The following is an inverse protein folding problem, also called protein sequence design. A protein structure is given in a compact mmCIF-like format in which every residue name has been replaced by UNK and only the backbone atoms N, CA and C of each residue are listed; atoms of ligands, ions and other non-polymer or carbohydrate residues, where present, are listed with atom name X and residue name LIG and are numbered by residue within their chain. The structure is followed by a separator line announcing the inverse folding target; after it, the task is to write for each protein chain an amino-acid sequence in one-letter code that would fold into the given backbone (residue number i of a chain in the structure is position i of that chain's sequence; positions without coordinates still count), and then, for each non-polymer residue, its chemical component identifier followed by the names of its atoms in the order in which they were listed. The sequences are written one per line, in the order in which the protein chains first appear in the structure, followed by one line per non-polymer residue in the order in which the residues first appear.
data_IF_816470916520
#
_entry.id   IF_816470916520
#
_cell.length_a   1.000
_cell.length_b   1.000
_cell.length_c   1.000
_cell.angle_alpha   90.00
_cell.angle_beta   90.00
_cell.angle_gamma   90.00
#
_symmetry.space_group_name_H-M   'P 1'
#
loop_
_entity.id
_entity.type
_entity.pdbx_description
1 polymer ?
#
# COMPACT_ATOMS: atom_id res chain seq x y z
N UNK A 1 -15.07 -10.51 -3.09
CA UNK A 1 -13.79 -10.16 -3.79
C UNK A 1 -12.66 -10.56 -3.50
N UNK A 2 -11.74 -11.03 -4.39
CA UNK A 2 -10.34 -10.52 -4.16
C UNK A 2 -9.83 -9.40 -3.53
N UNK A 3 -9.60 -9.13 -2.02
CA UNK A 3 -9.53 -7.75 -1.45
C UNK A 3 -8.06 -7.24 -1.90
N UNK A 4 -7.68 -7.38 -2.85
CA UNK A 4 -6.12 -6.51 -4.16
C UNK A 4 -6.09 -4.80 -3.55
N UNK A 5 -7.34 -4.52 -3.28
CA UNK A 5 -7.29 -3.31 -3.38
C UNK A 5 -6.44 -2.27 -2.91
N UNK A 6 -5.90 -2.90 -1.64
CA UNK A 6 -4.34 -2.28 -0.96
C UNK A 6 -3.45 -2.26 -1.83
N UNK A 7 -3.37 -3.29 -2.39
CA UNK A 7 -1.97 -3.70 -3.72
C UNK A 7 -2.22 -2.81 -4.81
N UNK A 8 -3.42 -2.34 -5.59
CA UNK A 8 -3.41 -1.35 -6.21
C UNK A 8 -3.18 -0.11 -6.24
N UNK A 9 -3.76 0.07 -4.87
CA UNK A 9 -3.56 1.79 -4.16
C UNK A 9 -2.00 1.59 -4.48
N UNK A 10 -1.07 0.82 -3.75
CA UNK A 10 0.37 0.71 -3.70
C UNK A 10 0.58 0.67 -5.04
N UNK A 11 0.81 0.15 -6.20
CA UNK A 11 0.92 0.12 -7.58
C UNK A 11 1.05 1.56 -7.83
N UNK A 12 -0.34 1.92 -7.67
CA UNK A 12 0.01 3.76 -7.62
C UNK A 12 0.85 4.25 -6.70
N UNK A 13 1.60 4.12 -6.15
CA UNK A 13 2.45 4.86 -4.90
C UNK A 13 1.87 5.42 -4.20
N UNK A 14 0.22 4.99 -3.71
CA UNK A 14 -0.58 5.70 -2.38
C UNK A 14 -0.15 5.01 -1.34
N UNK A 15 -0.20 5.24 -0.41
CA UNK A 15 0.31 4.45 0.94
C UNK A 15 -1.28 4.33 1.76
N UNK A 16 -1.35 3.17 2.08
CA UNK A 16 -2.34 2.45 2.64
C UNK A 16 -2.46 2.38 4.14
N UNK A 17 -3.90 2.54 4.36
CA UNK A 17 -4.41 2.53 6.03
C UNK A 17 -5.53 1.08 5.65
N UNK A 18 -4.56 -0.03 5.85
CA UNK A 18 -5.60 -1.33 6.27
C UNK A 18 -4.91 -1.97 7.05
N UNK A 19 -6.07 -2.66 8.09
CA UNK A 19 -5.85 -3.74 8.46
C UNK A 19 -5.01 -4.86 8.06
N UNK A 20 -4.92 -4.80 7.00
CA UNK A 20 -4.57 -6.32 6.03
C UNK A 20 -3.04 -6.21 5.96
N UNK A 21 -2.34 -4.90 6.13
CA UNK A 21 -0.95 -4.72 6.01
C UNK A 21 -0.33 -5.73 7.72
N UNK A 22 -1.05 -6.23 8.60
CA UNK A 22 -1.08 -6.84 9.97
C UNK A 22 -0.54 -8.29 8.89
N UNK A 23 -0.76 -9.04 8.43
CA UNK A 23 -1.26 -10.24 7.77
C UNK A 23 0.23 -10.04 6.81
N UNK A 24 1.05 -9.38 6.71
CA UNK A 24 2.07 -9.79 5.75
C UNK A 24 3.60 -9.44 6.81
N UNK A 25 3.81 -11.06 6.67
CA UNK A 25 5.37 -11.16 7.01
C UNK A 25 6.68 -10.61 7.20
N UNK A 26 6.66 -9.66 6.46
CA UNK A 26 7.66 -8.43 6.11
C UNK A 26 7.75 -7.14 7.39
N UNK A 27 8.32 -6.18 6.78
CA UNK A 27 8.17 -4.83 7.68
C UNK A 27 7.63 -3.88 6.78
N UNK A 28 6.40 -4.11 6.81
CA UNK A 28 5.32 -3.13 6.06
C UNK A 28 5.47 -1.63 6.46
N UNK A 29 5.73 -0.59 7.07
CA UNK A 29 6.17 0.34 7.75
C UNK A 29 6.43 1.50 6.91
N UNK A 30 7.00 1.15 5.86
CA UNK A 30 7.03 2.11 4.42
C UNK A 30 5.74 1.85 3.28
N UNK A 31 4.72 0.82 3.59
CA UNK A 31 3.48 0.48 2.96
C UNK A 31 2.60 1.60 3.62
N UNK A 32 2.51 2.15 4.33
CA UNK A 32 1.30 2.56 5.16
C UNK A 32 0.77 2.16 6.61
N UNK A 33 -0.48 2.58 7.06
CA UNK A 33 -0.25 2.69 8.60
C UNK A 33 -1.67 1.42 9.05
N UNK A 34 -1.73 0.56 9.89
CA UNK A 34 -2.57 -0.12 10.21
C UNK A 34 -3.46 0.77 11.38
N UNK A 35 -4.86 0.67 10.85
CA UNK A 35 -5.81 1.14 12.24
C UNK A 35 -5.86 0.07 13.43
N UNK A 36 -6.64 0.40 14.10
CA UNK A 36 -7.33 -0.69 15.26
C UNK A 36 -8.41 -0.69 15.65
N UNK A 37 -9.38 0.60 15.44
CA UNK A 37 -10.06 1.07 15.09
C UNK A 37 -10.72 2.10 14.47
N UNK A 38 -11.92 2.21 14.43
CA UNK A 38 -12.71 3.53 13.43
C UNK A 38 -12.10 4.86 13.79
N UNK A 39 -12.21 4.99 15.16
CA UNK A 39 -11.56 6.17 15.51
C UNK A 39 -9.77 6.83 15.40
N UNK A 40 -8.88 5.48 15.66
CA UNK A 40 -7.60 5.46 15.35
C UNK A 40 -7.20 5.70 13.72
N UNK A 41 -8.34 5.39 12.66
CA UNK A 41 -8.15 5.27 11.55
C UNK A 41 -8.00 6.85 11.28
N UNK A 42 -8.74 7.76 12.03
CA UNK A 42 -8.83 9.23 11.95
C UNK A 42 -7.27 10.03 12.12
N UNK A 43 -6.68 9.03 13.30
CA UNK A 43 -5.60 10.16 13.76
C UNK A 43 -4.24 9.45 13.16
N UNK A 44 -4.66 8.15 12.41
CA UNK A 44 -3.42 7.60 11.57
C UNK A 44 -3.35 8.25 10.25
N UNK A 45 -4.49 8.43 9.69
CA UNK A 45 -4.94 9.51 8.03
C UNK A 45 -4.42 10.74 8.52
N UNK A 46 -4.44 11.14 9.64
CA UNK A 46 -3.99 12.56 9.71
C UNK A 46 -2.58 12.62 9.91
N UNK A 47 -1.45 11.60 10.66
CA UNK A 47 -0.77 10.95 10.43
C UNK A 47 -0.09 10.76 9.47
N UNK A 48 -0.22 10.25 8.29
CA UNK A 48 -0.11 9.76 6.81
C UNK A 48 0.05 11.21 6.23
N UNK A 49 -1.02 11.86 6.48
CA UNK A 49 -0.65 13.18 5.66
C UNK A 49 0.24 14.27 6.16
N UNK A 50 0.35 14.36 7.74
CA UNK A 50 1.76 15.33 8.44
C UNK A 50 2.78 14.48 7.77
N UNK A 51 3.06 13.21 7.57
CA UNK A 51 4.31 12.24 7.49
C UNK A 51 4.23 11.96 5.77
N UNK A 52 3.90 12.41 4.80
CA UNK A 52 3.61 12.02 3.70
C UNK A 52 5.63 11.94 2.61
N UNK A 53 6.14 12.49 2.73
CA UNK A 53 7.20 12.13 2.43
C UNK A 53 8.13 10.51 2.69
N UNK A 54 7.61 10.35 4.19
CA UNK A 54 7.76 8.62 4.59
C UNK A 54 7.45 7.90 3.30
N UNK A 55 6.19 7.90 2.84
CA UNK A 55 5.72 7.20 1.86
C UNK A 55 6.00 7.13 0.81
N UNK A 56 6.55 8.42 0.11
CA UNK A 56 7.02 8.53 -1.45
C UNK A 56 7.39 7.72 -2.39
N UNK A 57 8.02 6.49 -1.55
CA UNK A 57 8.68 4.93 -1.92
C UNK A 57 7.75 3.96 -2.25
N UNK A 58 6.30 4.07 -1.13
CA UNK A 58 6.09 3.06 -0.84
C UNK A 58 5.87 1.83 -2.16
N UNK A 59 5.59 2.54 -3.39
CA UNK A 59 5.45 1.62 -4.59
C UNK A 59 6.36 0.67 -4.68
N UNK A 60 8.05 1.48 -4.72
CA UNK A 60 9.10 0.25 -4.44
C UNK A 60 9.42 -0.63 -3.71
N UNK A 61 8.79 -0.15 -2.42
CA UNK A 61 8.93 -1.14 -1.03
C UNK A 61 7.98 -1.94 -1.11
N UNK A 62 6.64 -1.46 -1.94
CA UNK A 62 5.68 -2.87 -2.00
C UNK A 62 6.22 -3.69 -3.39
N UNK A 63 6.86 -3.19 -4.33
CA UNK A 63 7.34 -4.43 -5.83
C UNK A 63 8.49 -5.17 -4.95
N UNK A 64 9.51 -4.65 -4.25
CA UNK A 64 10.52 -5.49 -3.59
C UNK A 64 10.17 -6.36 -2.67
N UNK A 65 8.63 -6.15 -1.52
CA UNK A 65 8.62 -7.10 -0.65
C UNK A 65 7.47 -8.48 -0.73
N UNK A 66 6.17 -7.38 -1.78
CA UNK A 66 5.12 -8.30 -2.33
C UNK A 66 5.41 -8.82 -3.82
N UNK A 67 6.27 -8.65 -4.16
CA UNK A 67 6.62 -9.21 -5.64
C UNK A 67 8.01 -9.65 -6.29
N UNK A 68 8.89 -10.09 -5.39
CA UNK A 68 9.99 -10.47 -5.46
C UNK A 68 10.70 -10.71 -7.11
N UNK A 69 9.44 -10.90 -8.08
CA UNK A 69 10.38 -11.03 -9.66
C UNK A 69 9.14 -9.98 -10.17
N UNK A 70 8.44 -8.94 -9.40
CA UNK A 70 8.09 -7.91 -10.23
C UNK A 70 6.34 -8.53 -11.22
N UNK A 71 6.42 -9.78 -10.96
CA UNK A 71 5.44 -10.17 -12.21
C UNK A 71 3.92 -9.35 -11.82
N UNK A 72 4.08 -9.38 -10.29
CA UNK A 72 2.08 -9.19 -9.62
C UNK A 72 1.83 -7.69 -10.08
N UNK A 73 2.73 -7.15 -9.81
CA UNK A 73 3.02 -5.26 -9.76
C UNK A 73 2.88 -4.69 -11.16
N UNK A 74 3.89 -5.39 -11.95
CA UNK A 74 3.99 -5.11 -13.68
C UNK A 74 2.30 -5.32 -14.39
N UNK A 75 2.13 -6.62 -13.93
CA UNK A 75 0.58 -6.89 -14.91
C UNK A 75 -0.71 -6.38 -14.06
N UNK A 76 -0.34 -5.83 -12.66
CA UNK A 76 -1.63 -4.64 -12.14
C UNK A 76 -1.40 -3.33 -13.16
N UNK A 77 -0.28 -3.07 -13.55
CA UNK A 77 0.18 -1.28 -14.02
C UNK A 77 -0.43 -2.00 -15.47
N UNK A 78 0.16 -2.46 -16.01
CA UNK A 78 -0.12 -3.10 -17.81
C UNK A 78 -2.03 -2.75 -17.80
N UNK A 79 -2.39 -3.54 -16.98
CA UNK A 79 -3.86 -3.07 -16.60
C UNK A 79 -4.55 -1.60 -16.45
N UNK A 80 -4.04 -1.46 -15.89
CA UNK A 80 -4.21 0.34 -15.72
C UNK A 80 -4.07 0.97 -17.02
N UNK A 81 -2.52 1.07 -17.19
CA UNK A 81 -1.95 1.03 -18.49
C UNK A 81 -3.00 1.36 -19.56
N UNK A 82 -3.63 -0.13 -19.85
CA UNK A 82 -4.60 -0.37 -20.48
C UNK A 82 -5.91 -0.13 -20.58
N UNK A 83 -6.03 0.74 -19.66
CA UNK A 83 -7.82 1.13 -19.42
C UNK A 83 -7.80 2.65 -19.40
N UNK A 84 -6.76 3.75 -19.61
CA UNK A 84 -6.87 4.97 -19.64
C UNK A 84 -6.23 5.32 -21.00
#
# INVERSE_FOLDING_TARGET
GLDVTWIEALACNIPVLSPQLKYLDFDYSDLGVVPENPEDALLKTEYMIKNHDKYKNCRHAAIKQLDANNAIMERLMAVYDSAC
#
